data_IF_071160858011
#
_entry.id   IF_071160858011
#
_cell.length_a   1.000
_cell.length_b   1.000
_cell.length_c   1.000
_cell.angle_alpha   90.00
_cell.angle_beta   90.00
_cell.angle_gamma   90.00
#
_symmetry.space_group_name_H-M   'P 1'
#
loop_
_entity.id
_entity.type
_entity.pdbx_description
1 polymer ?
#
# COMPACT_ATOMS: atom_id res chain seq x y z
N UNK A 1 3.32 -19.58 26.89
CA UNK A 1 3.56 -20.08 28.21
C UNK A 1 5.19 -19.15 28.40
N UNK A 2 5.26 -18.34 28.52
CA UNK A 2 6.90 -17.23 28.27
C UNK A 2 7.38 -18.10 30.04
N UNK A 3 8.59 -18.87 29.29
CA UNK A 3 9.61 -19.25 30.36
C UNK A 3 10.01 -18.06 31.18
N UNK A 4 10.00 -17.81 32.46
CA UNK A 4 11.15 -16.48 32.95
C UNK A 4 12.54 -17.80 33.30
N UNK A 5 13.65 -17.32 32.98
CA UNK A 5 14.63 -17.87 33.13
C UNK A 5 15.19 -17.01 34.72
N UNK A 6 16.03 -18.31 35.32
CA UNK A 6 16.25 -18.49 36.31
C UNK A 6 17.54 -17.43 36.51
N UNK A 7 17.90 -16.78 35.76
CA UNK A 7 18.57 -15.82 35.44
C UNK A 7 18.34 -14.34 35.64
N UNK A 8 16.93 -14.37 35.74
CA UNK A 8 16.35 -12.44 35.80
C UNK A 8 15.78 -12.70 37.56
N UNK A 9 15.58 -13.54 37.82
CA UNK A 9 15.12 -14.18 39.31
C UNK A 9 16.28 -14.01 40.31
N UNK A 10 17.92 -14.23 39.70
CA UNK A 10 18.50 -14.03 40.99
C UNK A 10 19.38 -12.71 40.30
N UNK A 11 19.05 -11.81 39.61
CA UNK A 11 19.22 -10.52 39.69
C UNK A 11 18.50 -9.47 39.96
N UNK A 12 17.51 -10.09 40.55
CA UNK A 12 16.36 -9.16 41.44
C UNK A 12 16.59 -9.55 42.88
N UNK A 13 17.36 -10.00 43.29
CA UNK A 13 17.51 -10.63 44.85
C UNK A 13 18.54 -9.80 45.17
N UNK A 14 20.29 -9.41 44.38
CA UNK A 14 21.20 -8.60 44.41
C UNK A 14 20.36 -7.29 44.69
N UNK A 15 19.87 -7.04 43.76
CA UNK A 15 19.38 -5.45 43.74
C UNK A 15 18.66 -4.64 44.88
N UNK A 16 17.60 -5.32 45.51
CA UNK A 16 16.57 -5.24 46.60
C UNK A 16 17.95 -5.03 47.83
N UNK A 17 18.37 -6.23 48.49
CA UNK A 17 19.31 -5.88 49.08
C UNK A 17 20.34 -4.80 49.29
N UNK A 18 20.68 -4.17 48.33
CA UNK A 18 21.61 -2.96 47.82
C UNK A 18 21.07 -1.81 48.65
N UNK A 19 19.84 -1.79 47.98
CA UNK A 19 19.04 -0.58 48.00
C UNK A 19 17.28 -0.35 49.19
N UNK A 20 18.01 -1.90 50.16
CA UNK A 20 16.60 -1.56 51.91
C UNK A 20 15.25 -1.43 50.95
N UNK A 21 15.23 -1.85 49.91
CA UNK A 21 13.73 -1.61 49.65
C UNK A 21 12.35 -2.85 50.01
N UNK A 22 11.67 -2.53 50.89
CA UNK A 22 11.04 -3.02 51.49
C UNK A 22 10.00 -3.73 50.83
N UNK A 23 9.05 -3.70 49.42
CA UNK A 23 8.51 -3.54 48.76
C UNK A 23 8.67 -4.86 47.93
N UNK A 24 7.99 -5.43 47.10
CA UNK A 24 8.44 -6.29 45.79
C UNK A 24 8.81 -5.32 44.45
N UNK A 25 9.79 -5.76 44.14
CA UNK A 25 10.29 -5.07 42.61
C UNK A 25 8.94 -5.59 41.50
N UNK A 26 8.17 -5.35 41.06
CA UNK A 26 7.41 -5.56 39.80
C UNK A 26 8.37 -5.05 38.70
N UNK A 27 9.05 -6.00 38.28
CA UNK A 27 9.49 -5.61 36.84
C UNK A 27 8.38 -5.34 35.64
N UNK A 28 7.65 -4.51 35.30
CA UNK A 28 6.50 -4.41 34.59
C UNK A 28 7.05 -4.44 33.22
N UNK A 29 7.49 -5.31 32.49
CA UNK A 29 7.91 -5.20 31.15
C UNK A 29 7.00 -4.41 30.61
N UNK A 30 7.37 -3.67 29.45
CA UNK A 30 6.36 -2.58 28.30
C UNK A 30 5.62 -3.35 27.93
N UNK A 31 4.66 -3.16 28.25
CA UNK A 31 3.22 -4.03 27.48
C UNK A 31 3.36 -3.40 25.96
N UNK A 32 3.92 -3.89 25.30
CA UNK A 32 4.16 -3.25 23.76
C UNK A 32 2.74 -3.13 23.58
N UNK A 33 2.03 -2.14 23.59
CA UNK A 33 0.46 -2.01 23.56
C UNK A 33 0.44 -2.35 21.88
N UNK A 34 -0.52 -3.28 21.58
CA UNK A 34 -0.74 -4.14 20.13
C UNK A 34 -1.26 -2.44 19.74
N UNK A 35 -0.62 -2.26 19.04
CA UNK A 35 -0.70 -1.19 17.69
C UNK A 35 -2.38 -1.80 16.88
N UNK A 36 -3.32 -1.39 17.35
CA UNK A 36 -5.18 -1.79 16.79
C UNK A 36 -4.45 -2.35 15.44
N UNK A 37 -5.22 -3.22 14.57
CA UNK A 37 -5.02 -4.13 12.98
C UNK A 37 -5.96 -2.36 12.23
N UNK A 38 -6.41 -1.84 12.73
CA UNK A 38 -7.35 -0.89 11.79
C UNK A 38 -7.81 0.64 12.63
N UNK A 39 -7.26 1.37 12.30
CA UNK A 39 -7.46 2.89 12.56
C UNK A 39 -8.60 2.78 13.16
N UNK A 40 -8.43 3.62 13.96
CA UNK A 40 -9.75 4.18 14.86
C UNK A 40 -10.37 5.44 14.30
N UNK A 41 -9.81 6.09 13.74
CA UNK A 41 -10.10 7.29 12.63
C UNK A 41 -9.17 6.82 11.02
N UNK A 42 -10.25 6.70 10.44
CA UNK A 42 -10.03 5.91 8.87
C UNK A 42 -9.42 6.90 8.12
N UNK A 43 -8.88 7.91 8.12
CA UNK A 43 -8.12 9.45 7.35
C UNK A 43 -7.12 9.59 7.69
N UNK A 44 -6.08 10.47 7.24
CA UNK A 44 -4.66 10.70 8.15
C UNK A 44 -4.77 11.68 7.03
N UNK A 45 -4.41 13.40 7.36
CA UNK A 45 -4.19 14.17 6.33
C UNK A 45 -2.57 14.77 7.14
N UNK A 46 -1.53 15.21 5.90
CA UNK A 46 -0.19 15.64 6.02
C UNK A 46 -0.21 16.68 4.78
N UNK A 47 1.51 17.14 4.85
CA UNK A 47 1.40 18.15 3.45
C UNK A 47 2.97 17.78 3.26
N UNK A 48 3.55 17.86 2.19
CA UNK A 48 4.44 17.31 1.26
C UNK A 48 4.72 18.87 0.70
N UNK A 49 5.49 19.54 1.27
CA UNK A 49 5.82 21.17 0.78
C UNK A 49 4.22 21.75 0.23
N UNK A 50 3.42 22.11 -0.73
CA UNK A 50 1.98 22.62 -0.95
C UNK A 50 1.06 21.54 -0.71
N UNK A 51 1.42 20.40 -1.00
CA UNK A 51 0.79 19.17 -1.64
C UNK A 51 0.10 18.84 -0.33
N UNK A 52 -1.35 19.34 -0.21
CA UNK A 52 -2.16 18.46 0.97
C UNK A 52 -2.54 17.25 0.37
N UNK A 53 -2.03 16.27 1.30
CA UNK A 53 -2.43 14.27 0.90
C UNK A 53 -3.31 14.32 2.03
N UNK A 54 -3.80 13.59 1.53
CA UNK A 54 -5.16 12.49 2.34
C UNK A 54 -5.35 11.11 2.08
N UNK A 55 -4.40 10.03 3.07
CA UNK A 55 -4.57 9.39 2.76
C UNK A 55 -6.15 8.67 3.61
N UNK A 56 -6.51 7.76 3.26
CA UNK A 56 -8.08 7.46 3.31
C UNK A 56 -8.30 5.77 3.32
N UNK A 57 -8.63 4.85 4.49
CA UNK A 57 -9.02 4.02 5.00
C UNK A 57 -9.79 3.19 3.94
N UNK A 58 -9.88 2.09 3.20
CA UNK A 58 -10.90 1.27 2.34
C UNK A 58 -11.37 0.31 3.43
N UNK A 59 -10.45 -0.75 4.32
CA UNK A 59 -10.49 -1.79 4.79
C UNK A 59 -8.97 -2.83 5.23
N UNK A 60 -8.72 -3.80 5.45
CA UNK A 60 -7.51 -4.49 5.29
C UNK A 60 -8.12 -6.10 4.88
N UNK A 61 -7.27 -6.39 4.09
CA UNK A 61 -7.22 -7.88 3.41
C UNK A 61 -6.45 -8.59 4.78
N UNK A 62 -7.26 -9.63 5.13
CA UNK A 62 -7.06 -10.66 6.61
C UNK A 62 -6.22 -11.65 6.08
N UNK A 63 -5.23 -11.78 4.70
CA UNK A 63 -4.81 -12.59 4.19
C UNK A 63 -4.38 -14.00 4.90
N UNK A 64 -5.09 -15.43 4.66
CA UNK A 64 -4.63 -16.73 5.07
C UNK A 64 -2.99 -17.01 4.89
N UNK A 65 -2.12 -17.41 5.36
CA UNK A 65 -0.88 -17.75 5.26
C UNK A 65 -0.77 -18.77 4.39
N UNK A 66 -0.01 -19.00 3.49
CA UNK A 66 -0.27 -19.11 1.83
C UNK A 66 1.21 -19.49 1.50
N UNK A 67 1.93 -20.58 1.72
CA UNK A 67 2.98 -21.12 0.90
C UNK A 67 3.55 -19.99 0.00
N UNK A 68 2.68 -20.39 -1.20
CA UNK A 68 2.68 -19.51 -2.50
C UNK A 68 2.69 -18.10 -2.35
N UNK A 69 2.34 -17.48 -1.39
CA UNK A 69 2.51 -16.11 -1.45
C UNK A 69 3.39 -14.71 -1.87
N UNK A 70 4.50 -15.41 -1.29
CA UNK A 70 5.99 -15.07 -1.65
C UNK A 70 6.53 -16.55 -2.22
N UNK A 71 6.64 -16.92 -3.46
CA UNK A 71 7.58 -17.68 -4.10
C UNK A 71 8.99 -18.39 -3.33
N UNK A 72 9.79 -17.64 -3.10
CA UNK A 72 10.88 -17.93 -2.06
C UNK A 72 11.54 -17.59 -0.82
N UNK A 73 9.88 -17.74 -0.17
CA UNK A 73 10.22 -17.94 0.98
C UNK A 73 9.31 -18.66 1.65
N UNK A 74 9.18 -19.00 2.94
CA UNK A 74 8.91 -20.05 3.61
C UNK A 74 7.63 -19.13 4.34
N UNK A 75 6.38 -19.79 5.28
CA UNK A 75 5.16 -19.18 5.83
C UNK A 75 6.05 -18.69 7.33
N UNK A 76 7.46 -19.39 7.56
CA UNK A 76 7.86 -18.99 8.95
C UNK A 76 8.83 -18.27 9.10
N UNK A 77 9.32 -17.98 7.56
CA UNK A 77 10.05 -16.39 7.18
C UNK A 77 9.02 -15.61 7.64
N UNK A 78 7.95 -15.13 6.67
CA UNK A 78 7.22 -14.29 6.71
C UNK A 78 6.62 -13.97 8.04
N UNK A 79 6.30 -14.81 8.77
CA UNK A 79 5.84 -14.88 9.98
C UNK A 79 6.79 -13.73 10.75
N UNK A 80 8.18 -14.57 10.93
CA UNK A 80 9.32 -14.07 11.10
C UNK A 80 9.51 -12.28 11.12
N UNK A 81 9.39 -12.27 9.75
CA UNK A 81 9.55 -10.84 9.35
C UNK A 81 8.12 -9.45 9.94
N UNK A 82 7.07 -10.53 9.93
CA UNK A 82 5.99 -9.56 10.45
C UNK A 82 5.89 -9.13 12.20
N UNK A 83 6.04 -10.59 13.13
CA UNK A 83 6.86 -10.60 14.21
C UNK A 83 8.25 -9.14 14.06
N UNK A 84 8.90 -9.45 13.57
CA UNK A 84 9.70 -8.32 13.67
C UNK A 84 9.31 -6.85 13.30
N UNK A 85 8.48 -6.48 12.73
CA UNK A 85 8.01 -5.18 12.63
C UNK A 85 6.87 -5.11 13.75
N UNK A 86 6.55 -6.15 14.84
CA UNK A 86 5.39 -5.74 15.40
C UNK A 86 4.06 -5.81 14.86
N UNK A 87 4.10 -6.74 13.76
CA UNK A 87 2.73 -7.35 12.99
C UNK A 87 1.85 -8.53 13.48
N UNK A 88 0.80 -8.57 13.60
CA UNK A 88 0.22 -9.78 13.98
C UNK A 88 0.61 -11.40 13.04
N UNK A 89 0.80 -12.05 13.60
CA UNK A 89 1.06 -12.95 13.00
C UNK A 89 0.21 -14.50 12.62
N UNK A 90 -0.87 -14.34 12.94
CA UNK A 90 -2.37 -15.00 12.93
C UNK A 90 -2.71 -14.86 10.98
N UNK A 91 -2.34 -13.75 10.33
CA UNK A 91 -2.61 -13.88 9.26
C UNK A 91 -1.50 -12.79 8.50
N UNK A 92 -1.39 -13.11 7.45
CA UNK A 92 -0.48 -11.44 6.66
C UNK A 92 -1.74 -10.48 6.46
N UNK A 93 -1.50 -9.59 7.30
CA UNK A 93 -2.15 -8.05 7.18
C UNK A 93 -1.94 -7.48 6.57
N UNK A 94 -2.56 -6.68 5.00
CA UNK A 94 -2.48 -6.38 4.06
C UNK A 94 -3.63 -4.87 3.94
N UNK A 95 -3.13 -3.64 4.50
CA UNK A 95 -4.01 -2.74 4.68
C UNK A 95 -4.36 -1.95 3.11
N UNK A 96 -5.72 -1.74 3.17
CA UNK A 96 -5.77 -0.57 1.68
C UNK A 96 -6.03 0.39 2.15
N UNK A 97 -5.44 1.32 0.98
CA UNK A 97 -5.23 2.91 1.19
C UNK A 97 -5.42 3.34 0.10
N UNK A 98 -6.13 4.42 0.20
CA UNK A 98 -6.66 5.48 -0.92
C UNK A 98 -5.78 6.47 -0.77
N UNK A 99 -5.33 7.21 -1.60
CA UNK A 99 -4.99 8.84 -1.43
C UNK A 99 -5.43 9.54 -2.26
N UNK A 100 -6.06 10.78 -1.27
CA UNK A 100 -6.65 11.97 -2.46
C UNK A 100 -5.11 13.04 -2.31
N UNK A 101 -4.99 13.40 -3.12
CA UNK A 101 -3.73 14.96 -3.29
C UNK A 101 -5.03 15.96 -3.56
N UNK A 102 -4.17 17.22 -3.05
CA UNK A 102 -5.00 18.55 -3.47
C UNK A 102 -3.75 19.24 -3.57
N UNK A 103 -3.81 20.06 -4.99
CA UNK A 103 -2.64 20.51 -5.78
C UNK A 103 -3.41 22.14 -6.29
N UNK A 104 -2.79 22.94 -5.74
CA UNK A 104 -4.03 23.85 -5.81
C UNK A 104 -5.47 24.08 -5.67
N UNK A 105 -6.30 23.90 -6.57
CA UNK A 105 -7.27 23.76 -6.91
C UNK A 105 -8.14 22.09 -7.15
N UNK A 106 -7.24 21.36 -7.80
CA UNK A 106 -7.03 20.12 -8.13
C UNK A 106 -6.98 19.30 -7.54
N UNK A 107 -8.09 18.18 -7.16
CA UNK A 107 -8.26 17.07 -6.56
C UNK A 107 -8.40 15.67 -7.45
N UNK A 108 -6.92 14.83 -6.87
CA UNK A 108 -6.72 14.07 -7.96
C UNK A 108 -6.70 12.94 -6.94
N UNK A 109 -7.43 11.88 -7.46
CA UNK A 109 -7.39 10.84 -6.31
C UNK A 109 -6.82 9.25 -6.88
N UNK A 110 -5.94 8.59 -6.48
CA UNK A 110 -4.94 7.80 -6.81
C UNK A 110 -5.28 6.49 -6.21
N UNK A 111 -5.53 5.92 -7.62
CA UNK A 111 -6.92 4.40 -7.62
C UNK A 111 -8.18 5.00 -7.08
N UNK A 112 -9.05 3.61 -7.10
CA UNK A 112 -10.39 4.06 -6.70
C UNK A 112 -10.67 3.19 -5.69
N UNK A 113 -10.00 2.36 -4.76
CA UNK A 113 -9.92 0.93 -3.91
C UNK A 113 -10.39 -0.16 -4.57
N UNK A 114 -11.10 -0.34 -3.34
CA UNK A 114 -11.31 -2.13 -3.81
C UNK A 114 -12.85 -2.54 -3.81
N UNK A 115 -13.69 -1.42 -4.42
CA UNK A 115 -15.26 -1.10 -4.68
C UNK A 115 -16.02 -1.74 -3.13
N UNK A 116 -16.83 -1.21 -2.64
CA UNK A 116 -17.39 -1.12 -1.76
C UNK A 116 -18.19 -2.41 -1.61
N UNK A 117 -17.71 -3.54 -0.70
CA UNK A 117 -17.46 -4.69 -0.60
C UNK A 117 -17.79 -5.85 -2.10
N UNK A 118 -16.64 -5.13 -2.98
CA UNK A 118 -16.72 -5.90 -4.21
C UNK A 118 -15.31 -6.59 -4.29
N UNK A 119 -14.31 -6.79 -3.53
CA UNK A 119 -13.24 -7.66 -3.87
C UNK A 119 -12.79 -8.51 -2.22
N UNK A 120 -13.20 -7.37 -1.58
CA UNK A 120 -13.05 -8.07 0.10
C UNK A 120 -14.13 -7.40 1.19
N UNK A 121 -15.14 -8.73 1.79
CA UNK A 121 -15.97 -8.15 2.43
C UNK A 121 -16.21 -6.87 3.37
N UNK A 122 -14.62 -6.79 4.14
CA UNK A 122 -14.58 -5.75 4.80
C UNK A 122 -13.70 -4.61 4.05
N UNK A 123 -13.50 -4.66 3.23
CA UNK A 123 -13.18 -3.47 2.35
C UNK A 123 -14.37 -2.16 1.84
N UNK A 124 -14.85 -1.55 2.70
CA UNK A 124 -15.88 -0.76 2.58
C UNK A 124 -15.98 0.34 3.13
N UNK A 125 -14.85 0.83 3.78
CA UNK A 125 -14.76 2.35 4.64
C UNK A 125 -14.60 3.64 3.70
N UNK A 126 -14.17 3.49 2.14
CA UNK A 126 -13.87 4.65 1.87
C UNK A 126 -14.34 5.31 1.16
N UNK A 127 -15.85 5.53 1.14
CA UNK A 127 -16.51 6.55 0.91
C UNK A 127 -17.16 7.11 2.33
N UNK A 128 -17.21 6.60 3.90
CA UNK A 128 -17.94 6.69 5.09
C UNK A 128 -16.11 7.92 5.23
N UNK A 129 -15.41 7.25 5.00
CA UNK A 129 -13.87 7.82 5.20
C UNK A 129 -13.52 8.83 4.82
N UNK A 130 -14.08 9.13 3.17
CA UNK A 130 -13.94 10.26 2.38
C UNK A 130 -14.89 11.64 2.99
N UNK A 131 -16.23 10.83 3.59
CA UNK A 131 -16.93 12.30 3.71
C UNK A 131 -16.20 12.20 5.27
N UNK A 132 -15.70 12.02 5.80
CA UNK A 132 -15.62 12.18 7.33
C UNK A 132 -14.16 13.28 7.20
N UNK A 133 -13.20 12.59 6.21
CA UNK A 133 -12.05 13.85 6.06
C UNK A 133 -12.50 15.18 5.47
N UNK A 134 -14.01 15.04 5.00
CA UNK A 134 -14.54 16.17 3.97
C UNK A 134 -14.18 16.32 2.33
N UNK A 135 -14.31 15.14 2.17
CA UNK A 135 -14.06 15.22 0.68
C UNK A 135 -15.37 14.43 -0.10
N UNK A 136 -15.77 15.24 -0.52
CA UNK A 136 -16.92 14.78 -0.98
C UNK A 136 -16.50 14.26 -2.89
N UNK A 137 -16.53 12.60 -2.88
CA UNK A 137 -16.38 11.59 -4.00
C UNK A 137 -16.86 12.79 -5.30
N UNK A 138 -17.99 12.67 -5.39
CA UNK A 138 -18.56 13.52 -6.31
C UNK A 138 -17.90 14.96 -7.26
N UNK A 139 -16.84 15.39 -6.21
CA UNK A 139 -15.92 16.15 -7.02
C UNK A 139 -14.49 15.78 -7.29
N UNK A 140 -14.17 14.00 -7.15
CA UNK A 140 -13.26 14.08 -7.88
C UNK A 140 -13.01 14.25 -9.29
N UNK A 141 -12.51 15.18 -10.38
CA UNK A 141 -12.12 15.12 -11.45
C UNK A 141 -11.19 14.26 -12.30
N UNK A 142 -10.15 13.74 -11.41
CA UNK A 142 -8.99 13.25 -12.11
C UNK A 142 -8.75 12.19 -11.12
N UNK A 143 -8.70 10.52 -11.45
CA UNK A 143 -8.17 9.68 -10.71
C UNK A 143 -6.66 9.25 -11.76
N UNK A 144 -5.53 8.96 -11.37
CA UNK A 144 -4.57 8.28 -11.91
C UNK A 144 -4.78 6.78 -11.21
N UNK A 145 -4.36 6.09 -12.34
CA UNK A 145 -4.78 4.37 -11.72
C UNK A 145 -3.43 4.36 -11.93
N UNK A 146 -2.56 3.26 -11.02
CA UNK A 146 -1.50 3.09 -10.97
C UNK A 146 -1.53 1.54 -11.92
N UNK A 147 -2.70 0.70 -11.62
CA UNK A 147 -2.57 -0.63 -12.57
C UNK A 147 -4.10 -1.07 -12.03
N UNK A 148 -4.31 -2.35 -12.96
CA UNK A 148 -5.54 -2.39 -12.92
C UNK A 148 -5.86 -3.90 -12.01
N UNK A 149 -5.25 -3.83 -10.56
CA UNK A 149 -5.84 -5.22 -9.70
C UNK A 149 -7.05 -4.83 -8.71
N UNK A 150 -7.73 -5.51 -8.53
CA UNK A 150 -9.28 -5.27 -7.67
C UNK A 150 -8.99 -4.78 -7.05
N UNK A 151 -8.50 -4.53 -5.75
CA UNK A 151 -8.28 -3.62 -4.64
C UNK A 151 -7.86 -2.11 -5.23
N UNK A 152 -7.89 -1.41 -6.97
CA UNK A 152 -7.12 -0.24 -6.96
C UNK A 152 -8.19 0.16 -7.77
N UNK A 153 -8.83 -0.61 -8.55
CA UNK A 153 -9.68 -0.29 -9.39
C UNK A 153 -11.47 -0.61 -9.97
N UNK A 154 -11.78 -1.24 -8.32
CA UNK A 154 -13.04 -1.96 -8.40
C UNK A 154 -14.13 -0.70 -8.37
N UNK A 155 -13.07 0.35 -7.58
CA UNK A 155 -14.10 1.23 -6.77
C UNK A 155 -14.41 2.15 -7.98
N UNK A 156 -14.14 2.17 -9.33
CA UNK A 156 -14.20 2.71 -10.41
C UNK A 156 -16.39 2.28 -10.99
N UNK A 157 -16.44 0.81 -10.46
CA UNK A 157 -17.50 0.65 -10.60
C UNK A 157 -18.49 0.04 -9.78
N UNK A 158 -19.80 0.57 -9.79
CA UNK A 158 -20.61 0.06 -8.85
C UNK A 158 -20.72 -1.18 -8.79
N UNK A 159 -21.41 -2.24 -7.87
CA UNK A 159 -21.50 -3.72 -7.84
C UNK A 159 -22.94 -4.08 -8.27
N UNK A 160 -22.42 -5.20 -8.74
CA UNK A 160 -23.70 -5.93 -9.63
C UNK A 160 -24.01 -5.08 -11.21
N UNK A 161 -23.79 -3.77 -10.82
CA UNK A 161 -23.88 -3.20 -12.59
C UNK A 161 -23.04 -3.12 -13.42
N UNK A 162 -21.85 -2.67 -13.13
CA UNK A 162 -20.90 -2.35 -13.54
C UNK A 162 -20.57 -0.56 -14.22
N UNK A 163 -21.72 0.20 -13.54
CA UNK A 163 -21.80 1.48 -14.09
C UNK A 163 -20.54 2.35 -13.50
N UNK A 164 -20.25 3.29 -13.74
CA UNK A 164 -19.03 4.01 -13.54
C UNK A 164 -19.75 4.90 -12.30
N UNK A 165 -18.82 4.67 -11.56
CA UNK A 165 -19.12 5.71 -9.89
C UNK A 165 -18.67 7.17 -9.88
N UNK A 166 -17.07 7.51 -11.31
CA UNK A 166 -17.14 8.63 -11.22
C UNK A 166 -16.99 9.09 -12.87
N UNK A 167 -18.24 9.34 -13.16
CA UNK A 167 -19.05 9.38 -14.81
C UNK A 167 -18.10 10.52 -15.34
N UNK A 168 -18.16 11.48 -14.85
CA UNK A 168 -17.07 12.75 -15.17
C UNK A 168 -16.02 12.88 -14.60
N UNK A 169 -14.84 11.67 -14.20
CA UNK A 169 -13.95 12.30 -14.50
C UNK A 169 -12.50 11.61 -15.20
N UNK A 170 -11.52 12.67 -15.31
CA UNK A 170 -10.81 11.76 -16.43
C UNK A 170 -9.73 10.89 -15.50
N UNK A 171 -9.90 9.57 -16.39
CA UNK A 171 -9.01 8.16 -16.15
C UNK A 171 -7.93 8.26 -16.19
N UNK A 172 -6.71 8.75 -16.33
CA UNK A 172 -5.08 8.61 -16.18
C UNK A 172 -5.01 7.50 -16.30
N UNK A 173 -3.94 6.96 -17.14
CA UNK A 173 -3.74 5.58 -16.82
C UNK A 173 -1.95 5.32 -18.08
N UNK A 174 -0.98 4.58 -17.60
CA UNK A 174 -0.23 3.62 -18.72
C UNK A 174 -0.59 3.40 -19.66
N UNK A 175 -0.59 3.45 -20.77
CA UNK A 175 -0.87 2.88 -22.00
C UNK A 175 -0.64 1.56 -22.06
N UNK A 176 0.83 0.98 -21.83
CA UNK A 176 1.42 -0.22 -21.59
C UNK A 176 0.27 -1.05 -20.64
N UNK A 177 -0.28 -0.60 -19.52
CA UNK A 177 -1.50 -1.72 -18.51
C UNK A 177 -2.97 -1.11 -19.18
N UNK A 178 -3.82 -0.57 -19.75
CA UNK A 178 -4.38 -0.19 -20.62
C UNK A 178 -4.65 -1.44 -21.44
N UNK A 179 -3.34 -1.31 -22.14
CA UNK A 179 -3.89 -2.15 -23.79
C UNK A 179 -3.11 -3.33 -23.37
N UNK A 180 -2.67 -3.65 -22.59
CA UNK A 180 -2.05 -5.34 -21.59
C UNK A 180 -3.18 -5.98 -21.70
N UNK A 181 -4.02 -5.51 -20.73
CA UNK A 181 -5.29 -5.76 -20.25
C UNK A 181 -6.28 -6.08 -21.38
N UNK A 182 -6.87 -4.89 -22.12
CA UNK A 182 -7.41 -5.13 -23.35
C UNK A 182 -7.56 -5.93 -24.15
N UNK A 183 -6.32 -6.45 -24.40
CA UNK A 183 -5.86 -6.85 -25.97
C UNK A 183 -6.36 -8.22 -26.25
N UNK A 184 -6.98 -8.37 -27.27
CA UNK A 184 -8.09 -9.89 -27.47
C UNK A 184 -7.05 -10.82 -27.60
N UNK A 185 -7.81 -11.53 -26.79
CA UNK A 185 -7.08 -13.06 -26.26
C UNK A 185 -6.27 -12.78 -25.54
N UNK A 186 -6.23 -11.82 -24.52
CA UNK A 186 -5.45 -11.58 -23.23
C UNK A 186 -6.12 -12.60 -22.09
N UNK A 187 -7.55 -12.79 -21.79
CA UNK A 187 -8.29 -13.21 -20.67
C UNK A 187 -7.64 -14.69 -20.87
N UNK A 188 -7.97 -15.56 -22.23
CA UNK A 188 -7.55 -16.82 -22.17
C UNK A 188 -6.00 -16.75 -22.01
N UNK A 189 -5.26 -16.06 -21.95
CA UNK A 189 -3.46 -16.53 -21.60
C UNK A 189 -3.38 -16.18 -20.33
N UNK A 190 -4.65 -16.13 -19.18
CA UNK A 190 -4.09 -15.32 -17.64
C UNK A 190 -4.51 -16.58 -17.03
N UNK A 191 -3.29 -16.84 -16.13
CA UNK A 191 -3.59 -17.71 -14.65
C UNK A 191 -5.30 -17.78 -14.38
N UNK A 192 -5.60 -18.85 -14.06
CA UNK A 192 -7.29 -19.35 -14.13
C UNK A 192 -8.03 -18.07 -13.09
N UNK A 193 -6.64 -17.97 -11.79
CA UNK A 193 -7.52 -16.97 -10.85
C UNK A 193 -7.74 -15.70 -11.15
N UNK A 194 -6.99 -15.07 -12.72
CA UNK A 194 -7.01 -13.85 -12.70
C UNK A 194 -8.10 -13.36 -13.94
N UNK A 195 -8.36 -14.72 -14.61
CA UNK A 195 -9.70 -14.26 -15.15
C UNK A 195 -10.74 -13.80 -15.49
N UNK A 196 -11.47 -13.84 -14.00
CA UNK A 196 -12.44 -13.12 -13.73
C UNK A 196 -12.24 -12.03 -13.94
N UNK A 197 -11.18 -11.19 -12.96
CA UNK A 197 -11.11 -10.07 -13.08
C UNK A 197 -10.30 -9.17 -14.67
N UNK A 198 -9.71 -10.21 -15.40
CA UNK A 198 -8.78 -9.52 -16.49
C UNK A 198 -9.86 -9.73 -17.32
N UNK A 199 -11.54 -10.45 -17.40
CA UNK A 199 -12.79 -10.72 -18.40
C UNK A 199 -13.77 -9.05 -17.98
N UNK A 200 -13.70 -8.90 -16.52
CA UNK A 200 -14.61 -7.31 -16.07
C UNK A 200 -13.73 -6.52 -16.75
N UNK A 201 -12.14 -6.15 -16.49
CA UNK A 201 -11.65 -4.89 -17.18
C UNK A 201 -11.79 -5.42 -19.00
N UNK A 202 -11.72 -6.53 -19.78
CA UNK A 202 -11.71 -6.19 -21.30
C UNK A 202 -13.05 -5.88 -21.57
N UNK A 203 -13.83 -6.38 -21.04
CA UNK A 203 -15.65 -6.13 -21.28
C UNK A 203 -16.14 -4.97 -21.22
N UNK A 204 -15.36 -3.99 -19.73
CA UNK A 204 -16.05 -2.98 -19.15
C UNK A 204 -15.64 -1.66 -20.07
N UNK A 205 -13.84 -1.80 -19.40
CA UNK A 205 -12.89 -0.70 -19.68
C UNK A 205 -13.08 0.28 -20.94
N UNK A 206 -13.05 -0.37 -22.23
CA UNK A 206 -13.37 -0.07 -23.50
C UNK A 206 -14.56 0.88 -23.93
N UNK A 207 -15.46 0.41 -23.02
CA UNK A 207 -16.65 1.25 -23.39
C UNK A 207 -16.67 2.93 -22.83
N UNK A 208 -15.38 2.98 -21.65
CA UNK A 208 -15.95 4.23 -21.08
C UNK A 208 -15.01 5.52 -21.94
N UNK A 209 -15.28 6.15 -21.92
CA UNK A 209 -14.37 7.26 -23.18
C UNK A 209 -13.98 8.26 -21.97
N UNK A 210 -13.58 8.64 -20.88
CA UNK A 210 -13.12 9.85 -20.42
C UNK A 210 -11.43 8.44 -19.77
N UNK A 211 -11.10 7.85 -20.26
CA UNK A 211 -9.69 7.45 -20.12
C UNK A 211 -8.52 8.14 -21.02
N UNK A 212 -7.46 8.63 -20.49
CA UNK A 212 -6.09 9.12 -20.93
C UNK A 212 -5.34 8.29 -20.90
N UNK A 213 -4.92 7.50 -22.11
CA UNK A 213 -3.18 6.96 -21.95
C UNK A 213 -2.38 7.87 -22.36
N UNK A 214 -1.39 7.88 -21.49
CA UNK A 214 -0.01 8.46 -21.63
C UNK A 214 1.41 7.27 -21.25
N UNK A 215 2.08 7.86 -22.09
CA UNK A 215 3.38 6.98 -22.03
C UNK A 215 4.22 7.35 -20.46
N UNK A 216 5.57 6.51 -20.76
CA UNK A 216 6.25 7.38 -19.14
C UNK A 216 6.55 8.03 -19.26
N UNK A 217 7.02 9.07 -18.22
CA UNK A 217 7.86 10.09 -18.36
C UNK A 217 6.13 11.36 -18.46
N UNK A 218 5.05 11.26 -19.06
CA UNK A 218 4.46 12.11 -18.84
C UNK A 218 3.94 13.16 -17.97
N UNK A 219 3.83 14.21 -17.86
CA UNK A 219 3.52 15.15 -16.85
C UNK A 219 2.05 14.75 -17.06
N UNK A 220 1.48 14.05 -15.94
CA UNK A 220 -0.09 13.98 -16.27
C UNK A 220 -0.91 14.83 -15.16
N UNK A 221 -0.08 16.23 -14.32
CA UNK A 221 -1.18 16.91 -13.54
C UNK A 221 -0.13 18.29 -13.46
N UNK A 222 0.20 19.12 -13.06
CA UNK A 222 1.02 20.31 -13.09
C UNK A 222 1.80 19.43 -11.27
N UNK A 223 3.08 19.81 -11.77
CA UNK A 223 4.40 19.20 -11.20
C UNK A 223 3.73 17.75 -10.61
N UNK A 224 3.35 16.59 -11.61
CA UNK A 224 2.93 15.49 -11.50
C UNK A 224 3.00 14.84 -12.34
N UNK A 225 4.67 13.76 -12.69
CA UNK A 225 4.72 12.43 -13.54
C UNK A 225 4.45 11.21 -13.28
N UNK A 226 3.87 10.89 -14.61
CA UNK A 226 4.14 9.63 -14.29
C UNK A 226 5.78 8.68 -14.67
N UNK A 227 5.83 7.74 -13.27
CA UNK A 227 6.71 7.14 -13.42
C UNK A 227 6.78 5.29 -13.58
N UNK A 228 7.15 4.65 -15.27
CA UNK A 228 6.79 3.02 -15.16
C UNK A 228 7.57 2.05 -14.29
N UNK A 229 7.21 1.45 -13.55
CA UNK A 229 7.36 0.80 -12.35
C UNK A 229 6.89 -0.39 -12.85
N UNK A 230 7.27 -1.39 -14.44
CA UNK A 230 7.00 -2.90 -14.80
C UNK A 230 7.39 -3.93 -13.47
N UNK A 231 6.75 -5.06 -13.34
CA UNK A 231 6.86 -6.34 -12.96
C UNK A 231 5.73 -6.33 -11.95
N UNK A 232 5.56 -5.70 -11.44
CA UNK A 232 4.06 -6.09 -10.44
C UNK A 232 2.64 -6.64 -11.39
N UNK A 233 2.63 -5.58 -12.11
CA UNK A 233 2.07 -5.44 -13.71
C UNK A 233 2.48 -5.16 -14.54
N UNK A 234 2.62 -5.36 -16.10
CA UNK A 234 3.10 -4.83 -16.83
C UNK A 234 3.53 -3.62 -17.56
N UNK A 235 2.08 -3.07 -16.93
CA UNK A 235 2.22 -1.22 -17.40
C UNK A 235 2.19 -0.93 -15.51
N UNK A 236 2.08 -1.50 -14.39
CA UNK A 236 2.11 -0.69 -13.27
C UNK A 236 3.39 0.58 -13.25
N UNK A 237 2.55 1.73 -12.73
CA UNK A 237 3.15 2.94 -12.76
C UNK A 237 2.78 3.49 -11.01
N UNK A 238 4.30 4.81 -10.54
CA UNK A 238 4.14 5.60 -9.66
C UNK A 238 4.04 6.57 -10.15
N UNK A 239 3.60 7.38 -9.52
CA UNK A 239 3.45 9.00 -9.55
C UNK A 239 4.39 9.79 -8.99
N UNK A 240 5.32 10.86 -9.00
CA UNK A 240 6.18 11.96 -8.56
C UNK A 240 5.47 13.20 -8.58
N UNK A 241 5.03 13.30 -7.29
CA UNK A 241 4.64 15.08 -6.98
C UNK A 241 5.97 15.51 -6.39
N UNK A 242 6.19 17.04 -7.58
CA UNK A 242 6.89 18.20 -6.71
C UNK A 242 6.48 19.05 -6.66
N UNK A 243 6.74 19.96 -5.40
CA UNK A 243 6.49 21.11 -4.89
C UNK A 243 7.45 22.08 -4.31
N UNK A 244 8.13 22.70 -5.27
CA UNK A 244 9.31 23.84 -4.27
C UNK A 244 10.54 22.54 -4.61
N UNK A 245 10.68 22.57 -3.39
CA UNK A 245 12.53 21.47 -3.57
C UNK A 245 11.66 20.21 -2.37
N UNK A 246 10.21 19.55 -2.11
CA UNK A 246 9.82 18.63 -1.87
C UNK A 246 9.31 17.62 -2.96
N UNK A 247 9.17 16.21 -2.65
CA UNK A 247 8.25 15.27 -3.59
C UNK A 247 7.81 14.25 -2.63
N UNK A 248 6.81 14.19 -3.48
CA UNK A 248 5.73 12.79 -2.79
C UNK A 248 6.04 11.71 -4.34
N UNK A 249 6.37 10.41 -3.66
CA UNK A 249 6.51 9.12 -4.14
C UNK A 249 5.16 8.56 -4.02
N UNK A 250 4.02 8.48 -4.77
CA UNK A 250 2.75 7.67 -4.78
C UNK A 250 3.27 6.75 -5.19
N UNK A 251 3.79 5.57 -5.03
CA UNK A 251 4.24 4.18 -5.20
C UNK A 251 3.80 2.84 -5.71
N UNK A 252 2.65 3.25 -4.57
CA UNK A 252 1.08 1.93 -4.79
C UNK A 252 2.15 0.83 -4.96
N UNK A 253 1.86 -0.35 -5.60
CA UNK A 253 2.40 -1.90 -5.07
C UNK A 253 3.94 -1.64 -5.72
N UNK A 254 4.52 -1.12 -5.45
CA UNK A 254 6.22 -1.86 -5.34
C UNK A 254 6.60 -2.19 -4.60
N UNK A 255 6.33 -1.89 -3.45
CA UNK A 255 6.80 -2.70 -2.00
C UNK A 255 5.18 -2.64 -1.32
N UNK A 256 4.75 -3.65 -1.65
CA UNK A 256 3.17 -4.63 -0.88
C UNK A 256 4.10 -4.93 0.43
N UNK A 257 3.37 -4.65 1.54
CA UNK A 257 3.78 -5.15 3.13
C UNK A 257 5.22 -4.45 3.12
N UNK A 258 5.24 -3.80 3.13
CA UNK A 258 6.76 -3.34 3.69
C UNK A 258 7.86 -4.27 4.52
N UNK A 259 7.26 -4.58 5.63
CA UNK A 259 7.46 -5.62 6.64
C UNK A 259 8.31 -6.67 6.20
N UNK A 260 7.96 -7.23 5.10
CA UNK A 260 8.27 -8.24 4.22
C UNK A 260 9.21 -7.70 3.45
N UNK A 261 8.93 -7.04 1.89
CA UNK A 261 9.65 -6.74 1.03
C UNK A 261 10.89 -5.72 1.56
N UNK A 262 11.03 -4.80 2.57
CA UNK A 262 12.08 -3.90 3.10
C UNK A 262 13.53 -4.67 3.33
N UNK A 263 13.06 -6.22 4.41
CA UNK A 263 14.31 -6.35 4.80
C UNK A 263 14.51 -7.88 3.62
N UNK A 264 13.98 -8.00 2.73
CA UNK A 264 14.17 -8.78 1.80
C UNK A 264 13.40 -8.54 0.20
N UNK A 265 14.14 -7.60 -0.07
CA UNK A 265 13.67 -7.00 -1.88
C UNK A 265 13.75 -7.83 -2.88
N UNK A 266 14.54 -9.11 -2.30
CA UNK A 266 14.74 -10.08 -3.49
C UNK A 266 13.60 -11.16 -3.16
N UNK A 267 12.35 -10.79 -2.17
CA UNK A 267 10.98 -11.88 -2.25
C UNK A 267 10.52 -11.78 -3.55
N UNK A 268 9.78 -12.66 -3.77
CA UNK A 268 8.68 -12.06 -5.21
C UNK A 268 7.56 -12.68 -4.73
N UNK A 269 6.79 -11.90 -4.34
CA UNK A 269 5.29 -12.38 -4.73
C UNK A 269 4.51 -12.70 -5.89
N UNK A 270 4.11 -13.71 -5.29
CA UNK A 270 2.84 -14.27 -6.01
C UNK A 270 1.78 -13.45 -7.01
N UNK A 271 1.76 -12.10 -6.84
CA UNK A 271 0.73 -11.23 -7.49
C UNK A 271 1.84 -10.60 -8.07
N UNK A 272 3.13 -10.52 -8.12
CA UNK A 272 3.89 -9.83 -9.25
C UNK A 272 3.92 -10.61 -10.50
N UNK A 273 3.71 -10.47 -12.03
CA UNK A 273 3.36 -10.99 -12.77
C UNK A 273 5.06 -10.89 -13.51
N UNK A 274 5.54 -10.09 -13.44
CA UNK A 274 7.07 -10.76 -13.81
C UNK A 274 7.87 -10.33 -12.33
N UNK A 275 8.09 -11.42 -11.29
CA UNK A 275 8.91 -11.39 -10.36
C UNK A 275 10.05 -10.39 -10.09
N UNK A 276 11.52 -11.31 -11.32
CA UNK A 276 12.66 -10.63 -11.46
C UNK A 276 12.56 -8.85 -11.47
N UNK A 277 11.98 -8.56 -12.53
CA UNK A 277 11.49 -7.00 -12.87
C UNK A 277 10.59 -6.62 -11.80
N UNK A 278 9.80 -7.00 -11.12
CA UNK A 278 9.49 -6.40 -9.92
C UNK A 278 10.17 -5.90 -8.90
N UNK A 279 11.49 -7.06 -8.51
CA UNK A 279 12.64 -6.83 -7.56
C UNK A 279 13.69 -5.70 -8.18
N UNK A 280 13.94 -5.40 -9.42
CA UNK A 280 14.96 -4.35 -9.88
C UNK A 280 13.99 -3.42 -10.23
N UNK A 281 12.67 -2.53 -9.92
CA UNK A 281 12.15 -1.89 -9.86
C UNK A 281 11.51 -1.05 -8.66
N UNK A 282 11.29 -2.20 -7.82
CA UNK A 282 11.47 -2.06 -6.30
C UNK A 282 12.76 -1.73 -5.79
N UNK A 283 13.99 -2.31 -6.44
CA UNK A 283 15.41 -1.82 -5.74
C UNK A 283 15.42 -0.21 -6.00
N UNK A 284 15.45 0.18 -7.79
CA UNK A 284 16.00 1.08 -8.27
C UNK A 284 14.95 2.50 -7.49
N UNK A 285 13.80 2.30 -7.63
CA UNK A 285 12.66 3.27 -6.47
C UNK A 285 13.02 3.29 -5.40
N UNK A 286 13.17 2.71 -4.62
CA UNK A 286 13.36 2.75 -3.26
C UNK A 286 14.84 3.08 -2.87
N UNK A 287 15.86 3.32 -3.95
CA UNK A 287 17.16 3.50 -3.88
C UNK A 287 17.11 5.18 -4.37
N UNK A 288 16.18 5.47 -5.40
CA UNK A 288 16.01 6.95 -5.85
C UNK A 288 15.09 7.69 -4.45
N UNK A 289 14.14 6.83 -3.61
CA UNK A 289 13.25 7.51 -2.99
C UNK A 289 14.24 8.01 -1.16
N UNK A 290 15.49 7.29 -1.48
CA UNK A 290 16.49 7.41 -0.50
C UNK A 290 17.54 8.48 -0.51
N UNK A 291 18.12 8.48 -2.06
CA UNK A 291 19.23 9.13 -2.13
C UNK A 291 18.59 11.00 -2.22
N UNK A 292 17.12 10.85 -3.21
CA UNK A 292 16.54 12.31 -3.29
C UNK A 292 15.97 12.58 -2.00
N UNK A 293 16.02 12.25 -0.81
CA UNK A 293 14.87 12.12 -0.11
C UNK A 293 13.73 12.50 -0.19
N UNK A 294 12.85 12.15 -1.06
CA UNK A 294 11.32 12.07 -1.22
C UNK A 294 10.83 11.39 -0.35
N UNK A 295 9.44 11.82 -0.05
CA UNK A 295 8.34 11.37 0.74
C UNK A 295 7.50 10.17 0.02
N UNK A 296 7.27 8.94 0.84
CA UNK A 296 6.67 7.54 0.36
C UNK A 296 5.34 7.42 0.54
N UNK A 297 4.52 7.40 -0.29
CA UNK A 297 3.49 6.48 0.13
C UNK A 297 3.00 5.31 -0.42
N UNK A 298 2.36 4.40 -0.20
CA UNK A 298 1.92 3.01 -0.96
C UNK A 298 0.43 2.22 -0.78
N UNK A 299 -0.15 1.55 -1.11
CA UNK A 299 -1.65 1.31 -0.74
C UNK A 299 -2.10 0.02 0.54
N UNK A 300 -0.86 -0.47 0.21
CA UNK A 300 -0.56 -1.71 1.42
C UNK A 300 0.58 -1.69 2.12
N UNK A 301 1.16 -0.70 2.41
CA UNK A 301 1.72 0.49 3.92
C UNK A 301 1.00 0.32 4.90
N UNK A 302 1.59 -0.16 6.35
CA UNK A 302 1.04 0.19 7.36
C UNK A 302 0.24 1.32 7.68
N UNK A 303 -0.90 1.94 7.90
CA UNK A 303 -1.95 2.62 7.61
C UNK A 303 -1.21 3.94 8.65
N UNK A 304 -1.32 5.20 8.43
CA UNK A 304 -1.46 6.18 6.83
C UNK A 304 -1.17 5.46 5.25
N UNK A 305 -0.49 4.73 5.35
CA UNK A 305 -0.12 4.43 4.05
C UNK A 305 1.35 4.88 3.84
N UNK A 306 2.56 5.51 4.82
CA UNK A 306 3.34 6.46 4.92
C UNK A 306 4.40 6.15 5.86
N UNK A 307 5.65 6.34 4.92
CA UNK A 307 6.98 6.37 6.23
C UNK A 307 8.14 6.49 5.46
N UNK A 308 9.48 6.20 6.18
CA UNK A 308 10.70 6.36 5.64
C UNK A 308 11.18 5.21 5.57
N UNK A 309 12.06 5.09 4.24
CA UNK A 309 13.05 4.31 3.91
C UNK A 309 14.36 4.36 4.58
N UNK A 310 15.55 3.47 4.99
CA UNK A 310 16.86 3.97 4.84
C UNK A 310 17.48 2.57 4.59
N UNK A 311 18.79 2.51 4.37
CA UNK A 311 19.41 1.33 3.65
C UNK A 311 20.08 0.71 5.28
N UNK A 312 19.75 -0.94 4.74
CA UNK A 312 19.87 -1.32 5.64
C UNK A 312 21.12 -2.84 5.44
N UNK A 313 21.99 -2.68 5.10
CA UNK A 313 23.42 -3.37 4.28
C UNK A 313 22.57 -3.46 2.91
N UNK A 314 22.21 -4.10 2.05
CA UNK A 314 21.92 -4.43 0.85
C UNK A 314 20.35 -4.71 1.01
N UNK A 315 19.53 -4.10 1.98
CA UNK A 315 18.26 -4.49 1.97
C UNK A 315 17.98 -2.66 2.43
N UNK A 316 16.43 -3.09 3.13
CA UNK A 316 16.00 -1.31 3.64
C UNK A 316 15.16 -1.34 4.97
N UNK A 317 15.38 -0.77 5.81
CA UNK A 317 14.66 -0.57 6.91
C UNK A 317 13.51 0.35 6.69
N UNK A 318 12.35 0.42 6.98
CA UNK A 318 11.28 1.01 6.86
C UNK A 318 10.33 1.33 8.12
N UNK A 319 9.93 2.98 8.32
CA UNK A 319 9.55 3.49 9.41
C UNK A 319 8.41 3.70 9.27
N UNK A 320 7.38 3.05 9.62
CA UNK A 320 6.30 3.73 9.08
C UNK A 320 6.08 4.70 9.99
N UNK A 321 5.02 6.01 9.27
CA UNK A 321 3.87 7.09 9.75
C UNK A 321 3.17 6.55 10.97
N UNK A 322 3.28 6.94 12.21
CA UNK A 322 2.59 7.03 13.29
C UNK A 322 1.14 8.17 12.90
N UNK A 323 -0.19 7.65 12.78
CA UNK A 323 -1.30 7.81 13.16
C UNK A 323 -1.49 8.30 14.78
N UNK A 324 -1.67 9.71 15.39
CA UNK A 324 -1.30 10.28 16.95
C UNK A 324 -2.77 10.03 17.36
#
# INVERSE_FOLDING_TARGET
MFTMSRRAVLGSAAAAAAFGLSSKLEFVMPALAATPLEPTVGFYKYKVGDIEVTAIYDGIWKKPHDPTFIKNASIEDTKEALSKAGLTTEFMPIPLTVVVLKIGSHMIMMDAGSGVGQWQENATHLPANMAAAGIDYRKIDTIMISHFHPDHVWGLMEKGTNNPVFPNAELIVNAVEYNWWTEPGRVEKLAEGRKPAGKRIADVFPKWKNWKLVNDEAEVAPGMTLLSAPGHTPGHSTYLVSSGNKQLLVSADIMYVPALLAPHPDWQGSYDQDGPMAIDTRRRLIDRVIADNIAICGSHFPFPGSGTFVKDGNAYAFTPTIQA
#
